data_IF_771164363012
#
_entry.id   IF_771164363012
#
_cell.length_a   1.000
_cell.length_b   1.000
_cell.length_c   1.000
_cell.angle_alpha   90.00
_cell.angle_beta   90.00
_cell.angle_gamma   90.00
#
_symmetry.space_group_name_H-M   'P 1'
#
loop_
_entity.id
_entity.type
_entity.pdbx_description
1 polymer ?
#
# COMPACT_ATOMS: atom_id res chain seq x y z
N UNK A 1 -62.18 6.16 43.82
CA UNK A 1 -61.45 7.18 44.31
C UNK A 1 -60.29 6.54 44.64
N UNK A 2 -60.77 5.64 46.11
CA UNK A 2 -59.81 5.91 46.39
C UNK A 2 -57.70 4.66 46.19
N UNK A 3 -58.56 3.75 44.68
CA UNK A 3 -57.72 3.49 43.90
C UNK A 3 -56.38 4.32 43.36
N UNK A 4 -57.32 5.60 42.96
CA UNK A 4 -56.63 6.74 42.42
C UNK A 4 -55.76 7.29 43.07
N UNK A 5 -56.41 7.97 44.20
CA UNK A 5 -55.28 8.14 45.15
C UNK A 5 -53.88 7.60 46.24
N UNK A 6 -54.18 6.29 46.06
CA UNK A 6 -52.79 5.19 46.58
C UNK A 6 -51.79 5.23 45.25
N UNK A 7 -52.00 5.62 43.77
CA UNK A 7 -50.95 5.28 42.56
C UNK A 7 -50.39 7.06 42.78
N UNK A 8 -50.73 7.68 42.70
CA UNK A 8 -50.18 9.35 43.13
C UNK A 8 -49.57 8.87 44.47
N UNK A 9 -50.01 8.76 45.44
CA UNK A 9 -48.98 8.54 46.38
C UNK A 9 -47.59 7.61 46.59
N UNK A 10 -48.07 6.89 45.73
CA UNK A 10 -46.73 5.23 45.29
C UNK A 10 -45.86 6.38 43.97
N UNK A 11 -46.75 7.62 43.67
CA UNK A 11 -45.72 7.89 42.01
C UNK A 11 -44.92 9.50 43.15
N UNK A 12 -45.29 9.99 43.68
CA UNK A 12 -45.19 10.99 45.04
C UNK A 12 -44.49 10.41 45.49
N UNK A 13 -44.31 9.61 46.40
CA UNK A 13 -43.25 8.59 47.45
C UNK A 13 -41.89 8.53 46.51
N UNK A 14 -42.07 7.75 45.19
CA UNK A 14 -40.82 6.98 43.97
C UNK A 14 -40.24 8.82 43.96
N UNK A 15 -41.18 9.58 43.28
CA UNK A 15 -40.24 10.94 42.63
C UNK A 15 -39.23 11.58 44.01
N UNK A 16 -39.93 11.73 45.49
CA UNK A 16 -39.17 11.91 46.12
C UNK A 16 -37.95 11.32 46.68
N UNK A 17 -38.22 9.79 46.51
CA UNK A 17 -37.02 8.69 46.90
C UNK A 17 -35.73 9.04 46.17
N UNK A 18 -35.76 9.68 44.52
CA UNK A 18 -35.39 10.04 43.38
C UNK A 18 -34.22 10.95 43.53
N UNK A 19 -35.05 12.43 44.49
CA UNK A 19 -34.72 13.63 44.71
C UNK A 19 -33.54 13.46 45.50
N UNK A 20 -33.59 12.44 46.68
CA UNK A 20 -32.98 12.61 47.76
C UNK A 20 -30.89 11.89 47.61
N UNK A 21 -31.03 11.52 46.22
CA UNK A 21 -29.42 11.13 45.96
C UNK A 21 -28.70 11.82 45.36
N UNK A 22 -29.54 13.13 44.93
CA UNK A 22 -28.77 14.40 44.67
C UNK A 22 -28.69 15.24 45.90
N UNK A 23 -27.48 15.04 46.59
CA UNK A 23 -27.25 16.13 48.07
C UNK A 23 -27.06 17.40 47.06
N UNK A 24 -27.54 18.74 47.99
CA UNK A 24 -27.54 19.54 48.26
C UNK A 24 -26.32 20.52 47.50
N UNK A 25 -26.50 21.54 46.68
CA UNK A 25 -25.63 22.67 46.25
C UNK A 25 -25.24 23.07 47.50
N UNK A 26 -23.55 22.31 47.56
CA UNK A 26 -22.93 23.24 48.86
C UNK A 26 -21.64 21.96 48.95
N UNK A 27 -21.79 20.79 49.26
CA UNK A 27 -21.14 19.83 50.28
C UNK A 27 -19.95 19.46 49.11
N UNK A 28 -20.21 19.11 47.50
CA UNK A 28 -19.56 18.47 46.78
C UNK A 28 -17.90 19.17 46.59
N UNK A 29 -17.09 18.46 46.51
CA UNK A 29 -15.42 18.92 46.89
C UNK A 29 -15.45 19.76 45.43
N UNK A 30 -14.69 20.72 45.18
CA UNK A 30 -14.34 21.51 43.92
C UNK A 30 -14.20 20.44 42.35
N UNK A 31 -14.63 20.18 41.31
CA UNK A 31 -13.80 19.81 39.94
C UNK A 31 -12.91 20.70 39.30
N UNK A 32 -12.84 22.03 40.07
CA UNK A 32 -11.45 22.22 39.48
C UNK A 32 -10.34 21.38 39.40
N UNK A 33 -9.91 21.14 38.74
CA UNK A 33 -8.13 20.90 38.50
C UNK A 33 -7.32 21.39 39.00
N UNK A 34 -6.50 20.29 40.28
CA UNK A 34 -5.75 21.25 40.98
C UNK A 34 -4.54 21.32 40.40
N UNK A 35 -3.52 22.32 41.11
CA UNK A 35 -2.21 23.01 40.39
C UNK A 35 -1.01 21.75 40.65
N UNK A 36 -1.51 20.46 40.68
CA UNK A 36 -0.72 19.16 40.28
C UNK A 36 -1.19 18.20 39.48
N UNK A 37 -2.18 18.40 38.88
CA UNK A 37 -3.02 17.56 37.77
C UNK A 37 -2.66 18.38 36.45
N UNK A 38 -2.29 19.36 36.47
CA UNK A 38 -1.88 20.08 35.42
C UNK A 38 -0.14 19.21 35.54
N UNK A 39 -0.03 18.43 34.86
CA UNK A 39 1.35 18.00 34.91
C UNK A 39 2.08 18.87 34.12
N UNK A 40 3.62 19.05 33.75
CA UNK A 40 4.30 19.21 32.75
C UNK A 40 3.50 19.82 31.60
N UNK A 41 3.68 21.13 30.75
CA UNK A 41 3.17 20.93 29.53
C UNK A 41 4.40 20.43 29.05
N UNK A 42 3.50 19.05 27.69
CA UNK A 42 3.75 18.20 26.86
C UNK A 42 5.56 18.74 26.17
N UNK A 43 6.36 18.39 26.36
CA UNK A 43 7.53 18.86 25.41
C UNK A 43 7.59 18.82 24.49
N UNK A 44 7.80 19.96 23.58
CA UNK A 44 8.05 19.99 22.10
C UNK A 44 8.35 18.95 21.31
N UNK A 45 7.82 18.18 20.87
CA UNK A 45 8.42 17.06 20.35
C UNK A 45 10.16 17.63 19.48
N UNK A 46 11.27 16.94 19.90
CA UNK A 46 12.30 17.36 18.70
C UNK A 46 12.02 17.09 17.44
N UNK A 47 12.28 18.24 16.65
CA UNK A 47 12.43 17.82 14.84
C UNK A 47 12.83 16.58 14.71
N UNK A 48 12.71 15.80 13.96
CA UNK A 48 12.88 14.33 13.55
C UNK A 48 14.19 14.80 12.81
N UNK A 49 15.39 13.79 12.86
CA UNK A 49 16.54 14.19 12.82
C UNK A 49 16.01 13.24 11.84
N UNK A 50 17.72 14.07 10.52
CA UNK A 50 17.88 14.26 9.00
C UNK A 50 17.44 12.27 8.72
N UNK A 51 16.66 11.88 7.73
CA UNK A 51 17.25 10.91 7.60
C UNK A 51 18.05 10.33 6.60
N UNK A 52 18.98 9.67 6.91
CA UNK A 52 20.30 9.26 6.43
C UNK A 52 19.90 8.24 5.34
N UNK A 53 19.92 8.14 4.09
CA UNK A 53 19.55 7.05 3.19
C UNK A 53 20.66 6.28 3.22
N UNK A 54 21.04 4.73 4.16
CA UNK A 54 21.24 3.49 3.88
C UNK A 54 22.14 2.92 2.29
N UNK A 55 21.11 3.36 1.59
CA UNK A 55 21.54 2.84 0.08
C UNK A 55 22.46 4.10 -0.52
N UNK A 56 23.43 3.86 -1.33
CA UNK A 56 24.60 4.42 -1.99
C UNK A 56 23.62 5.47 -3.22
N UNK A 57 23.42 6.66 -3.28
CA UNK A 57 22.74 7.19 -4.45
C UNK A 57 23.64 6.48 -6.06
N UNK A 58 24.29 6.47 -6.04
CA UNK A 58 25.22 5.66 -6.80
C UNK A 58 24.57 4.23 -7.87
N UNK A 59 24.05 3.56 -6.85
CA UNK A 59 23.46 2.42 -6.56
C UNK A 59 22.01 2.38 -6.92
N UNK A 60 21.08 3.50 -6.58
CA UNK A 60 19.82 3.62 -6.87
C UNK A 60 20.03 3.91 -8.22
N UNK A 61 20.99 4.96 -8.95
CA UNK A 61 20.86 5.28 -10.37
C UNK A 61 21.04 3.97 -10.97
N UNK A 62 22.09 3.48 -10.97
CA UNK A 62 22.69 2.30 -11.33
C UNK A 62 20.94 1.17 -11.81
N UNK A 63 20.21 0.54 -11.14
CA UNK A 63 19.49 0.01 -10.87
C UNK A 63 18.15 0.99 -11.82
N UNK A 64 18.54 2.31 -11.79
CA UNK A 64 17.14 3.13 -12.40
C UNK A 64 17.17 2.83 -13.39
N UNK A 65 18.48 2.88 -14.06
CA UNK A 65 18.91 2.47 -15.32
C UNK A 65 18.91 1.73 -15.69
N UNK A 66 18.98 0.30 -15.15
CA UNK A 66 18.73 -0.92 -14.79
C UNK A 66 17.20 -1.40 -16.00
N UNK A 67 16.35 -1.42 -14.90
CA UNK A 67 15.05 -1.11 -15.23
C UNK A 67 14.39 -0.57 -16.23
N UNK A 68 15.23 1.23 -16.60
CA UNK A 68 14.87 1.77 -17.69
C UNK A 68 14.78 1.47 -19.02
N UNK A 69 16.41 0.66 -19.18
CA UNK A 69 16.88 0.05 -20.40
C UNK A 69 15.71 -1.35 -20.37
N UNK A 70 15.37 -2.72 -19.16
CA UNK A 70 15.12 -3.67 -19.79
C UNK A 70 13.59 -3.18 -20.20
N UNK A 71 12.69 -2.45 -19.63
CA UNK A 71 11.57 -1.45 -19.95
C UNK A 71 11.70 -1.47 -21.50
N UNK A 72 12.31 -0.11 -21.88
CA UNK A 72 12.44 0.00 -23.17
C UNK A 72 12.85 -0.72 -24.06
N UNK A 73 13.48 -2.17 -23.56
CA UNK A 73 13.68 -3.31 -24.85
C UNK A 73 12.76 -4.08 -24.51
N UNK A 74 11.87 -4.46 -23.87
CA UNK A 74 10.50 -4.81 -24.03
C UNK A 74 9.37 -3.84 -24.81
N UNK A 75 9.60 -2.91 -24.48
CA UNK A 75 8.54 -2.02 -25.60
C UNK A 75 8.66 -1.83 -27.22
N UNK A 76 10.06 -1.92 -27.43
CA UNK A 76 10.71 -2.12 -28.88
C UNK A 76 10.36 -3.17 -29.30
N UNK A 77 9.90 -4.77 -28.41
CA UNK A 77 9.98 -5.56 -29.21
C UNK A 77 7.80 -5.98 -29.10
N UNK A 78 6.98 -5.10 -28.34
CA UNK A 78 5.60 -5.40 -27.81
C UNK A 78 5.16 -5.67 -29.42
N UNK A 79 5.10 -4.52 -30.32
CA UNK A 79 4.55 -4.05 -31.91
C UNK A 79 4.78 -5.33 -32.44
N UNK A 80 6.23 -6.18 -32.35
CA UNK A 80 6.47 -7.20 -33.20
C UNK A 80 5.82 -8.40 -33.22
N UNK A 81 5.82 -8.46 -31.96
CA UNK A 81 5.46 -10.02 -30.98
C UNK A 81 3.83 -9.56 -31.23
N UNK A 82 2.96 -8.61 -30.83
CA UNK A 82 1.83 -8.15 -31.32
C UNK A 82 1.25 -8.09 -32.95
N UNK A 83 2.09 -8.20 -33.59
CA UNK A 83 1.61 -8.57 -35.01
C UNK A 83 1.82 -10.28 -35.48
N UNK A 84 2.52 -10.78 -34.74
CA UNK A 84 3.03 -11.96 -35.12
C UNK A 84 1.82 -12.99 -34.40
N UNK A 85 1.17 -12.20 -33.48
CA UNK A 85 0.21 -12.99 -32.18
C UNK A 85 -0.94 -12.65 -32.77
N UNK A 86 -1.06 -11.68 -33.79
CA UNK A 86 -2.60 -11.93 -34.41
C UNK A 86 -2.55 -12.61 -35.49
N UNK A 87 -1.22 -12.79 -36.36
CA UNK A 87 -1.04 -13.62 -37.64
C UNK A 87 -1.00 -15.62 -37.25
N UNK A 88 -0.57 -15.24 -35.79
CA UNK A 88 -1.19 -17.10 -34.85
C UNK A 88 -2.19 -17.31 -34.19
N UNK A 89 -3.51 -16.10 -34.56
CA UNK A 89 -4.58 -16.61 -33.68
C UNK A 89 -5.76 -17.14 -34.54
N UNK A 90 -5.99 -18.36 -34.30
CA UNK A 90 -6.39 -19.38 -35.16
C UNK A 90 -6.15 -20.38 -35.74
N UNK A 91 -4.79 -20.33 -36.25
CA UNK A 91 -3.43 -20.76 -36.72
C UNK A 91 -3.89 -22.22 -35.76
N UNK A 92 -3.56 -23.97 -36.07
CA UNK A 92 -3.21 -24.79 -35.67
C UNK A 92 -1.70 -24.72 -34.88
N UNK A 93 -1.53 -25.42 -33.62
CA UNK A 93 -0.56 -25.42 -32.67
C UNK A 93 0.95 -25.59 -33.57
N UNK A 94 0.72 -27.01 -34.61
CA UNK A 94 2.04 -26.80 -35.46
C UNK A 94 2.62 -25.94 -36.69
N UNK A 95 1.44 -24.87 -36.61
CA UNK A 95 2.05 -23.68 -37.92
C UNK A 95 3.01 -22.87 -37.17
N UNK A 96 3.69 -22.75 -38.28
CA UNK A 96 5.02 -21.56 -38.09
C UNK A 96 4.78 -20.38 -37.63
N UNK A 97 3.19 -19.43 -38.26
CA UNK A 97 2.96 -18.64 -37.09
C UNK A 97 2.77 -18.79 -35.68
N UNK A 98 2.12 -19.76 -35.35
CA UNK A 98 2.19 -20.17 -33.90
C UNK A 98 3.17 -20.54 -33.16
N UNK A 99 4.27 -20.88 -34.07
CA UNK A 99 5.98 -20.81 -33.45
C UNK A 99 6.48 -19.41 -33.56
N UNK A 100 6.74 -18.99 -34.54
CA UNK A 100 7.37 -17.40 -34.61
C UNK A 100 6.55 -16.79 -33.00
N UNK A 101 5.49 -16.85 -32.82
CA UNK A 101 4.54 -15.93 -31.97
C UNK A 101 4.99 -15.97 -30.50
N UNK A 102 4.91 -17.53 -30.24
CA UNK A 102 5.53 -18.70 -29.40
C UNK A 102 7.21 -17.76 -28.86
N UNK A 103 8.08 -17.88 -29.77
CA UNK A 103 9.31 -17.01 -29.85
C UNK A 103 9.06 -15.60 -29.26
N UNK A 104 8.59 -14.92 -30.16
CA UNK A 104 8.37 -13.09 -29.87
C UNK A 104 8.06 -12.86 -28.08
N UNK A 105 6.60 -14.03 -27.85
CA UNK A 105 5.98 -13.65 -26.62
C UNK A 105 7.29 -14.37 -25.65
N UNK A 106 8.25 -15.31 -25.88
CA UNK A 106 9.81 -15.89 -25.17
C UNK A 106 10.65 -14.65 -24.74
N UNK A 107 10.72 -13.67 -25.74
CA UNK A 107 11.44 -12.98 -26.00
C UNK A 107 11.18 -11.56 -25.14
N UNK A 108 10.09 -11.21 -25.71
CA UNK A 108 9.07 -10.34 -24.08
C UNK A 108 9.13 -10.93 -23.02
N UNK A 109 9.12 -11.95 -22.14
CA UNK A 109 9.49 -12.61 -21.49
C UNK A 109 10.52 -12.55 -20.71
N UNK A 110 11.81 -12.49 -21.60
CA UNK A 110 13.11 -12.27 -21.54
C UNK A 110 13.39 -10.87 -20.96
N UNK A 111 12.58 -10.14 -21.11
CA UNK A 111 12.93 -8.67 -21.16
C UNK A 111 12.31 -8.19 -19.90
N UNK A 112 11.14 -8.91 -19.55
CA UNK A 112 10.51 -8.99 -18.45
C UNK A 112 10.73 -9.18 -16.95
N UNK A 113 11.68 -10.30 -16.95
CA UNK A 113 12.59 -11.02 -16.38
C UNK A 113 13.84 -10.28 -16.07
N UNK A 114 14.07 -9.36 -16.65
CA UNK A 114 15.51 -8.57 -16.34
C UNK A 114 15.29 -7.18 -15.41
N UNK A 115 13.43 -6.79 -15.82
CA UNK A 115 12.75 -5.86 -15.05
C UNK A 115 12.39 -6.75 -13.59
N UNK A 116 11.84 -7.81 -13.57
CA UNK A 116 11.95 -8.44 -12.33
C UNK A 116 12.90 -8.34 -11.58
N UNK A 117 14.17 -8.89 -11.97
CA UNK A 117 15.62 -9.00 -11.26
C UNK A 117 16.06 -7.69 -10.85
N UNK A 118 15.67 -6.90 -11.64
CA UNK A 118 15.84 -5.23 -11.22
C UNK A 118 15.12 -5.49 -9.86
N UNK A 119 14.04 -5.33 -9.98
CA UNK A 119 12.98 -5.24 -8.78
C UNK A 119 13.51 -5.94 -7.14
N UNK A 120 13.91 -7.67 -7.65
CA UNK A 120 14.29 -7.97 -6.52
C UNK A 120 15.49 -7.81 -5.97
N UNK A 121 16.20 -7.29 -6.37
CA UNK A 121 17.58 -6.41 -6.50
C UNK A 121 17.43 -4.78 -5.70
N UNK A 122 16.04 -4.19 -5.57
CA UNK A 122 15.50 -3.48 -4.89
C UNK A 122 15.65 -3.75 -3.61
N UNK A 123 14.55 -4.77 -3.68
CA UNK A 123 13.79 -5.78 -2.47
C UNK A 123 15.00 -6.07 -1.49
N UNK A 124 16.02 -6.42 -2.34
CA UNK A 124 16.78 -7.16 -1.00
C UNK A 124 17.67 -5.66 -0.48
N UNK A 125 17.76 -4.53 -1.00
CA UNK A 125 18.24 -3.46 -0.62
C UNK A 125 17.34 -2.90 0.43
N UNK A 126 16.28 -2.86 0.32
CA UNK A 126 14.92 -2.27 1.51
C UNK A 126 14.89 -3.08 2.69
N UNK A 127 15.43 -4.69 2.04
CA UNK A 127 15.15 -5.40 3.67
C UNK A 127 16.58 -4.97 4.44
N UNK A 128 18.02 -4.92 3.58
CA UNK A 128 19.24 -4.25 3.92
C UNK A 128 18.87 -3.23 4.66
N UNK A 129 17.73 -2.32 4.34
CA UNK A 129 17.75 -1.01 5.10
C UNK A 129 16.80 -0.97 6.33
N UNK A 130 16.08 -1.56 5.99
CA UNK A 130 15.21 -2.09 7.10
C UNK A 130 15.88 -2.52 8.40
N UNK A 131 16.82 -3.13 8.61
CA UNK A 131 17.67 -4.35 9.43
C UNK A 131 18.31 -2.79 9.91
N UNK A 132 18.80 -1.97 8.88
CA UNK A 132 19.73 -0.80 9.64
C UNK A 132 19.24 0.05 10.07
N UNK A 133 17.43 0.22 10.40
CA UNK A 133 16.35 0.96 11.12
C UNK A 133 16.85 2.27 10.21
N UNK A 134 17.23 2.02 8.60
CA UNK A 134 17.15 3.17 8.25
C UNK A 134 16.30 3.27 6.95
N UNK A 135 15.22 3.86 7.20
CA UNK A 135 14.32 4.49 5.82
C UNK A 135 14.54 4.92 5.29
N UNK A 136 14.11 4.62 3.55
CA UNK A 136 14.92 4.84 2.23
C UNK A 136 13.68 5.57 1.16
N UNK A 137 13.16 6.65 1.52
CA UNK A 137 11.73 6.98 0.90
C UNK A 137 12.49 7.09 -1.02
N UNK A 138 13.36 7.09 -0.91
CA UNK A 138 13.84 6.88 -2.50
C UNK A 138 13.82 5.64 -2.98
N UNK A 139 14.45 4.44 -2.45
CA UNK A 139 14.19 2.96 -2.72
C UNK A 139 13.04 2.63 -2.87
N UNK A 140 12.18 3.34 -2.12
CA UNK A 140 10.65 2.58 -1.80
C UNK A 140 9.84 3.10 -3.08
N UNK A 141 10.26 4.74 -3.38
CA UNK A 141 9.51 5.19 -4.88
C UNK A 141 10.07 4.67 -6.30
N UNK A 142 11.24 3.95 -6.08
CA UNK A 142 11.87 3.45 -6.85
C UNK A 142 11.35 1.85 -7.22
N UNK A 143 11.08 1.01 -5.71
CA UNK A 143 10.82 -0.18 -5.87
C UNK A 143 9.35 0.06 -6.62
N UNK A 144 8.43 0.77 -6.29
CA UNK A 144 7.21 1.34 -6.63
C UNK A 144 7.07 1.33 -8.57
N UNK A 145 8.05 2.40 -8.56
CA UNK A 145 7.96 2.54 -10.15
C UNK A 145 8.59 1.66 -11.43
N UNK A 146 9.13 0.71 -10.62
CA UNK A 146 9.64 -0.44 -11.05
C UNK A 146 8.87 -2.10 -11.25
N UNK A 147 8.30 -2.12 -10.17
CA UNK A 147 6.67 -2.46 -10.05
C UNK A 147 5.60 -2.24 -10.99
N UNK A 148 5.13 -1.13 -11.16
CA UNK A 148 4.47 -0.35 -11.76
C UNK A 148 4.93 -1.11 -13.14
N UNK A 149 6.16 -0.84 -13.48
CA UNK A 149 6.66 -1.08 -15.11
C UNK A 149 6.41 -3.05 -15.27
N UNK A 150 6.99 -3.73 -14.50
CA UNK A 150 6.99 -5.36 -14.98
C UNK A 150 5.18 -5.48 -14.80
N UNK A 151 4.50 -4.50 -13.79
CA UNK A 151 2.95 -4.64 -14.04
C UNK A 151 2.08 -4.78 -15.31
N UNK A 152 2.69 -3.48 -15.95
CA UNK A 152 2.41 -3.26 -17.40
C UNK A 152 3.05 -4.41 -18.35
N UNK A 153 4.26 -5.14 -18.17
CA UNK A 153 4.95 -5.84 -19.03
C UNK A 153 4.03 -7.29 -19.39
N UNK A 154 3.52 -7.37 -17.90
CA UNK A 154 2.78 -8.47 -17.46
C UNK A 154 1.77 -8.63 -18.25
N UNK A 155 0.98 -7.72 -17.81
CA UNK A 155 -0.51 -7.48 -18.66
C UNK A 155 -0.15 -7.22 -20.62
N UNK A 156 0.45 -6.83 -20.89
CA UNK A 156 1.09 -6.59 -22.39
C UNK A 156 1.31 -8.14 -22.88
N UNK A 157 2.23 -8.88 -22.07
CA UNK A 157 2.47 -10.75 -22.58
C UNK A 157 1.12 -11.13 -22.12
N UNK A 158 0.10 -10.89 -21.46
CA UNK A 158 -1.34 -11.57 -20.91
C UNK A 158 -2.05 -11.34 -22.22
N UNK A 159 -2.46 -10.14 -22.58
CA UNK A 159 -2.81 -9.57 -23.87
C UNK A 159 -2.53 -10.61 -25.15
N UNK A 160 -1.75 -10.34 -24.99
CA UNK A 160 -1.00 -11.15 -26.47
C UNK A 160 -1.43 -12.61 -26.55
N UNK A 161 -0.97 -13.58 -25.19
CA UNK A 161 -1.69 -14.90 -25.05
C UNK A 161 -3.17 -14.88 -25.29
N UNK A 162 -4.01 -13.89 -24.78
CA UNK A 162 -5.43 -13.91 -25.55
C UNK A 162 -5.85 -14.00 -26.97
N UNK A 163 -5.17 -12.87 -27.35
CA UNK A 163 -4.94 -12.19 -28.65
C UNK A 163 -4.59 -13.65 -30.01
N UNK A 164 -3.67 -14.91 -29.53
CA UNK A 164 -3.59 -16.03 -30.14
C UNK A 164 -4.87 -17.19 -30.25
N UNK A 165 -5.40 -16.89 -29.01
CA UNK A 165 -6.45 -17.82 -28.56
C UNK A 165 -5.78 -19.09 -27.83
N UNK A 166 -5.60 -18.60 -26.45
CA UNK A 166 -5.14 -19.89 -25.96
C UNK A 166 -5.20 -21.10 -26.29
#
# INVERSE_FOLDING_TARGET
MRSRLTKSVALAALAAGLAACAGGDGDYPSLAMRPFESGPAPATPAAPAPIRPVTPPARLAELREAAAASHAAFLAREDDAARLARAASGQPFESRARASALVALADLDAQRGRTAGTLAALDALAAEAAAALGPDPALVALQSEVAASLAREDAGIARLWETMGS
#
